data_IF_833985281182
#
_entry.id   IF_833985281182
#
_cell.length_a   1.000
_cell.length_b   1.000
_cell.length_c   1.000
_cell.angle_alpha   90.00
_cell.angle_beta   90.00
_cell.angle_gamma   90.00
#
_symmetry.space_group_name_H-M   'P 1'
#
loop_
_entity.id
_entity.type
_entity.pdbx_description
1 polymer ?
#
# COMPACT_ATOMS: atom_id res chain seq x y z
N UNK A 1 -14.65 -14.66 3.11
CA UNK A 1 -14.30 -14.69 3.92
C UNK A 1 -14.91 -14.59 5.56
N UNK A 2 -16.37 -14.50 5.27
CA UNK A 2 -16.97 -13.77 6.75
C UNK A 2 -16.76 -15.26 7.48
N UNK A 3 -17.22 -16.31 6.35
CA UNK A 3 -17.55 -17.93 7.27
C UNK A 3 -15.94 -18.72 7.81
N UNK A 4 -14.75 -18.07 6.69
CA UNK A 4 -13.70 -18.93 7.51
C UNK A 4 -13.32 -17.89 8.44
N UNK A 5 -13.42 -17.12 8.71
CA UNK A 5 -13.27 -16.16 10.31
C UNK A 5 -14.03 -17.27 11.13
N UNK A 6 -15.18 -17.39 11.01
CA UNK A 6 -16.19 -18.40 11.28
C UNK A 6 -16.00 -19.63 12.11
N UNK A 7 -15.11 -20.38 10.86
CA UNK A 7 -14.76 -21.99 10.97
C UNK A 7 -13.76 -21.81 12.42
N UNK A 8 -12.80 -20.48 12.44
CA UNK A 8 -12.10 -20.33 13.42
C UNK A 8 -12.40 -20.85 14.91
N UNK A 9 -13.88 -20.45 15.31
CA UNK A 9 -14.58 -20.81 16.26
C UNK A 9 -14.98 -22.43 16.93
N UNK A 10 -14.76 -23.12 15.61
CA UNK A 10 -15.02 -24.60 15.53
C UNK A 10 -13.21 -25.58 16.93
N UNK A 11 -12.07 -24.57 17.05
CA UNK A 11 -11.30 -24.41 17.93
C UNK A 11 -11.91 -25.26 19.46
N UNK A 12 -13.23 -24.28 19.51
CA UNK A 12 -14.05 -25.16 20.72
C UNK A 12 -13.95 -26.21 20.81
N UNK A 13 -14.82 -27.00 19.50
CA UNK A 13 -15.20 -28.73 19.85
C UNK A 13 -14.05 -29.75 19.33
N UNK A 14 -13.07 -28.77 18.53
CA UNK A 14 -11.83 -28.99 18.01
C UNK A 14 -10.60 -30.18 18.65
N UNK A 15 -9.98 -28.51 19.78
CA UNK A 15 -9.77 -28.51 20.62
C UNK A 15 -7.77 -27.83 20.04
N UNK A 16 -7.06 -27.25 20.86
CA UNK A 16 -6.36 -26.72 20.35
C UNK A 16 -5.03 -27.71 21.16
N UNK A 17 -3.97 -27.92 19.83
CA UNK A 17 -2.56 -29.31 20.35
C UNK A 17 -1.60 -28.03 19.92
N UNK A 18 -0.74 -28.54 20.71
CA UNK A 18 0.91 -28.05 20.40
C UNK A 18 1.08 -28.25 19.25
N UNK A 19 0.78 -29.85 18.18
CA UNK A 19 0.94 -30.24 16.86
C UNK A 19 0.53 -28.71 15.80
N UNK A 20 -0.93 -28.86 16.44
CA UNK A 20 -1.77 -27.92 15.88
C UNK A 20 -1.20 -26.48 15.73
N UNK A 21 -0.62 -25.72 16.76
CA UNK A 21 0.01 -24.51 17.16
C UNK A 21 1.59 -24.72 16.21
N UNK A 22 2.23 -25.33 15.93
CA UNK A 22 2.73 -25.53 15.68
C UNK A 22 3.21 -25.05 14.13
N UNK A 23 2.15 -26.32 13.46
CA UNK A 23 1.75 -26.20 12.12
C UNK A 23 0.74 -24.80 11.77
N UNK A 24 -0.17 -24.17 12.56
CA UNK A 24 -0.47 -22.96 12.59
C UNK A 24 0.92 -21.79 12.25
N UNK A 25 1.74 -21.65 13.04
CA UNK A 25 3.04 -21.04 13.25
C UNK A 25 3.64 -20.96 11.54
N UNK A 26 3.58 -22.64 11.37
CA UNK A 26 4.57 -23.07 9.82
C UNK A 26 4.06 -22.40 8.56
N UNK A 27 2.89 -22.75 8.90
CA UNK A 27 1.54 -22.52 7.88
C UNK A 27 1.95 -20.57 7.70
N UNK A 28 1.48 -20.04 8.87
CA UNK A 28 1.33 -18.63 8.63
C UNK A 28 3.24 -18.12 8.17
N UNK A 29 4.26 -18.20 8.54
CA UNK A 29 5.48 -17.72 8.03
C UNK A 29 6.14 -18.63 6.68
N UNK A 30 5.34 -19.41 6.60
CA UNK A 30 6.07 -20.39 5.16
C UNK A 30 4.83 -19.64 4.04
N UNK A 31 3.89 -19.37 4.08
CA UNK A 31 2.82 -19.04 3.62
C UNK A 31 3.34 -17.43 3.01
N UNK A 32 3.47 -16.55 4.19
CA UNK A 32 3.90 -15.40 4.12
C UNK A 32 5.02 -15.11 3.19
N UNK A 33 6.07 -16.09 3.46
CA UNK A 33 7.14 -16.13 2.68
C UNK A 33 7.03 -16.53 0.97
N UNK A 34 6.22 -17.06 0.33
CA UNK A 34 5.52 -17.33 -0.69
C UNK A 34 5.00 -16.15 -1.40
N UNK A 35 4.38 -15.52 -0.38
CA UNK A 35 3.74 -14.39 -0.47
C UNK A 35 4.73 -13.04 -1.03
N UNK A 36 5.36 -13.17 -0.19
CA UNK A 36 6.81 -11.61 0.04
C UNK A 36 7.51 -12.48 -1.45
N UNK A 37 7.92 -13.63 -1.47
CA UNK A 37 9.08 -14.11 -2.05
C UNK A 37 8.51 -13.86 -3.23
N UNK A 38 7.59 -14.70 -3.60
CA UNK A 38 6.55 -15.22 -4.95
C UNK A 38 5.92 -14.30 -5.96
N UNK A 39 5.05 -13.67 -5.24
CA UNK A 39 3.38 -12.97 -5.44
C UNK A 39 4.07 -11.83 -5.62
N UNK A 40 4.92 -11.16 -4.09
CA UNK A 40 5.35 -9.84 -4.09
C UNK A 40 6.46 -9.23 -5.33
N UNK A 41 8.13 -10.32 -4.99
CA UNK A 41 9.05 -9.64 -4.94
C UNK A 41 9.09 -10.32 -6.87
N UNK A 42 9.03 -11.41 -6.67
CA UNK A 42 9.25 -12.12 -8.27
C UNK A 42 7.77 -11.92 -8.97
N UNK A 43 6.84 -12.32 -9.10
CA UNK A 43 5.51 -11.93 -10.15
C UNK A 43 5.45 -10.30 -10.10
N UNK A 44 5.30 -9.33 -8.83
CA UNK A 44 5.03 -7.95 -9.60
C UNK A 44 5.90 -7.41 -9.67
N UNK A 45 7.26 -7.37 -9.24
CA UNK A 45 8.83 -6.22 -9.29
C UNK A 45 9.30 -7.16 -10.03
N UNK A 46 9.84 -8.04 -10.19
CA UNK A 46 11.19 -8.96 -11.19
C UNK A 46 11.88 -8.41 -10.26
N UNK A 47 12.09 -8.68 -9.34
CA UNK A 47 13.16 -8.22 -8.48
C UNK A 47 14.50 -9.73 -8.51
N UNK A 48 14.01 -10.66 -9.02
CA UNK A 48 15.12 -11.73 -9.34
C UNK A 48 14.51 -12.97 -10.29
N UNK A 49 15.50 -13.57 -10.99
CA UNK A 49 14.98 -14.57 -11.84
C UNK A 49 15.29 -15.97 -11.11
N UNK A 50 14.19 -16.96 -11.69
CA UNK A 50 14.40 -18.12 -11.23
C UNK A 50 14.23 -19.21 -12.63
N UNK A 51 13.76 -20.55 -12.09
CA UNK A 51 13.80 -21.65 -13.43
C UNK A 51 12.13 -21.64 -13.44
N UNK A 52 11.57 -22.09 -14.45
CA UNK A 52 10.48 -21.82 -14.97
C UNK A 52 9.59 -23.33 -13.49
N UNK A 53 10.16 -24.29 -13.04
CA UNK A 53 9.51 -25.14 -12.14
C UNK A 53 9.65 -24.61 -11.05
N UNK A 54 10.63 -23.74 -10.52
CA UNK A 54 10.47 -22.72 -8.55
C UNK A 54 9.31 -21.84 -9.25
N UNK A 55 9.78 -20.80 -10.15
CA UNK A 55 8.04 -20.34 -10.10
C UNK A 55 6.86 -20.77 -10.45
N UNK A 56 6.87 -22.07 -10.93
CA UNK A 56 5.29 -22.86 -10.38
C UNK A 56 5.12 -22.84 -8.90
N UNK A 57 6.29 -23.02 -8.31
CA UNK A 57 6.18 -23.90 -6.91
C UNK A 57 6.26 -22.47 -5.99
N UNK A 58 6.46 -21.21 -6.75
CA UNK A 58 6.09 -19.87 -5.99
C UNK A 58 4.98 -19.49 -6.27
N UNK A 59 3.92 -20.09 -7.38
CA UNK A 59 2.76 -19.75 -7.65
C UNK A 59 2.20 -20.18 -6.64
N UNK A 60 2.31 -21.79 -6.79
CA UNK A 60 1.32 -22.87 -5.80
C UNK A 60 1.39 -22.54 -4.41
N UNK A 61 2.47 -22.09 -4.04
CA UNK A 61 2.43 -21.67 -2.40
C UNK A 61 2.21 -20.42 -2.30
N UNK A 62 2.25 -19.52 -2.87
CA UNK A 62 1.66 -18.40 -2.76
C UNK A 62 0.18 -18.23 -2.06
N UNK A 63 -0.35 -19.79 -3.85
CA UNK A 63 -1.89 -19.43 -3.78
C UNK A 63 -2.70 -20.63 -2.81
N UNK A 64 -1.42 -20.76 -1.58
CA UNK A 64 -1.97 -21.48 -0.67
C UNK A 64 -2.58 -20.92 0.50
N UNK A 65 -2.55 -19.56 0.24
CA UNK A 65 -2.73 -18.39 1.07
C UNK A 65 -4.07 -17.74 0.87
N UNK A 66 -4.67 -18.39 0.17
CA UNK A 66 -6.11 -18.33 -0.56
C UNK A 66 -6.32 -16.53 -0.52
N UNK A 67 -5.68 -15.64 -1.07
CA UNK A 67 -5.80 -14.54 -1.69
C UNK A 67 -5.77 -14.44 -3.43
N UNK A 68 -6.86 -15.44 -4.20
CA UNK A 68 -6.59 -15.53 -5.15
C UNK A 68 -5.45 -15.88 -5.64
N UNK A 69 -5.02 -15.82 -7.57
CA UNK A 69 -3.79 -17.17 -7.87
C UNK A 69 -2.96 -15.31 -8.71
N UNK A 70 -1.65 -16.43 -8.56
CA UNK A 70 -0.60 -14.96 -8.45
C UNK A 70 -0.43 -13.99 -9.68
N UNK A 71 -0.80 -14.65 -11.24
CA UNK A 71 -1.59 -12.93 -12.26
C UNK A 71 -1.69 -12.23 -11.50
N UNK A 72 -3.36 -12.83 -11.08
CA UNK A 72 -4.66 -11.82 -10.28
C UNK A 72 -3.47 -10.63 -9.29
N UNK A 73 -2.93 -11.37 -8.25
CA UNK A 73 -2.64 -10.53 -7.72
C UNK A 73 -1.47 -9.51 -7.86
N UNK A 74 -0.25 -10.07 -8.67
CA UNK A 74 0.60 -9.39 -10.01
C UNK A 74 -0.02 -8.31 -10.21
N UNK A 75 -0.98 -8.78 -11.23
CA UNK A 75 -1.61 -7.41 -12.07
C UNK A 75 -2.58 -6.19 -10.97
N UNK A 76 -2.89 -6.55 -9.87
CA UNK A 76 -3.10 -5.57 -9.18
C UNK A 76 -2.44 -4.93 -8.93
N UNK A 77 -1.58 -5.70 -7.76
CA UNK A 77 -0.23 -5.13 -7.04
C UNK A 77 0.48 -3.94 -8.14
N UNK A 78 0.77 -4.44 -9.59
CA UNK A 78 1.19 -3.56 -10.29
C UNK A 78 0.52 -2.41 -10.47
N UNK A 79 -0.35 -2.24 -10.65
CA UNK A 79 -1.66 -1.22 -10.74
C UNK A 79 -1.96 -0.12 -9.48
N UNK A 80 -1.45 -1.02 -8.28
CA UNK A 80 -1.50 -0.15 -6.84
C UNK A 80 0.07 0.75 -7.12
N UNK A 81 0.93 0.13 -7.08
CA UNK A 81 2.01 0.65 -7.31
C UNK A 81 2.13 1.86 -8.70
N UNK A 82 1.72 1.83 -9.61
CA UNK A 82 1.24 2.83 -10.91
C UNK A 82 0.52 4.02 -10.01
N UNK A 83 -0.86 3.91 -9.63
CA UNK A 83 -1.94 4.62 -9.29
C UNK A 83 -1.89 4.66 -7.69
N UNK A 84 -0.98 4.35 -6.99
CA UNK A 84 -0.90 4.38 -5.54
C UNK A 84 -1.89 5.70 -4.68
N UNK A 85 -2.55 5.29 -3.78
CA UNK A 85 -3.48 6.29 -3.05
C UNK A 85 -4.12 7.23 -3.95
N UNK A 86 -4.58 6.86 -5.43
CA UNK A 86 -5.61 7.37 -6.29
C UNK A 86 -6.63 6.37 -6.29
N UNK A 87 -7.75 7.13 -7.17
CA UNK A 87 -9.17 6.46 -6.66
C UNK A 87 -9.06 4.91 -8.11
N UNK A 88 -7.70 5.14 -8.60
CA UNK A 88 -7.72 3.96 -9.77
C UNK A 88 -6.85 2.53 -8.42
N UNK A 89 -6.75 2.94 -7.82
CA UNK A 89 -5.97 1.82 -6.96
C UNK A 89 -7.27 1.04 -6.36
N UNK A 90 -7.46 -0.33 -6.40
CA UNK A 90 -7.93 -0.98 -5.95
C UNK A 90 -8.28 -0.95 -4.53
N UNK A 91 -6.93 -0.35 -3.42
CA UNK A 91 -7.07 -0.78 -2.01
C UNK A 91 -6.31 0.19 -1.56
N UNK A 92 -6.60 1.68 -2.17
CA UNK A 92 -6.05 2.83 -1.93
C UNK A 92 -6.69 3.49 -0.30
N UNK A 93 -5.93 3.49 0.78
CA UNK A 93 -6.32 4.01 1.74
C UNK A 93 -7.34 4.84 2.40
N UNK A 94 -6.96 5.82 0.99
CA UNK A 94 -8.12 7.21 0.42
C UNK A 94 -9.54 6.58 0.60
N UNK A 95 -9.64 5.45 0.52
CA UNK A 95 -11.31 5.22 0.51
C UNK A 95 -11.63 4.66 2.29
N UNK A 96 -10.78 4.40 2.75
CA UNK A 96 -10.86 4.16 3.99
C UNK A 96 -9.99 3.20 4.79
N UNK A 97 -10.28 2.96 6.02
CA UNK A 97 -9.12 1.55 6.37
C UNK A 97 -9.73 0.65 6.44
N UNK A 98 -11.09 0.44 6.76
CA UNK A 98 -12.05 -1.01 6.67
C UNK A 98 -11.98 -1.40 4.78
N UNK A 99 -12.15 -0.31 4.17
CA UNK A 99 -11.72 -0.28 2.65
C UNK A 99 -10.20 -1.67 2.11
N UNK A 100 -9.28 -0.62 2.18
CA UNK A 100 -7.47 -1.14 2.33
C UNK A 100 -7.77 -2.63 3.16
N UNK A 101 -8.46 -2.29 3.95
CA UNK A 101 -7.91 -3.66 4.45
C UNK A 101 -8.46 -5.18 4.34
N UNK A 102 -9.86 -4.67 4.22
CA UNK A 102 -10.76 -6.35 3.77
C UNK A 102 -11.60 -5.93 2.60
N UNK A 103 -12.21 -4.37 2.23
CA UNK A 103 -12.78 -4.57 1.40
C UNK A 103 -12.83 -4.77 0.01
N UNK A 104 -11.53 -4.18 -0.49
CA UNK A 104 -11.51 -4.47 -1.71
C UNK A 104 -11.44 -5.43 -2.40
N UNK A 105 -10.83 -6.96 -1.50
CA UNK A 105 -10.80 -8.36 -2.25
C UNK A 105 -11.81 -8.61 -2.15
N UNK A 106 -13.12 -8.69 -1.33
CA UNK A 106 -14.11 -8.55 -1.44
C UNK A 106 -15.48 -8.31 -2.88
N UNK A 107 -14.72 -6.97 -2.96
CA UNK A 107 -15.77 -6.31 -3.78
C UNK A 107 -15.47 -7.20 -5.53
N UNK A 108 -16.81 -7.53 -6.09
CA UNK A 108 -16.71 -8.10 -7.19
C UNK A 108 -16.53 -7.46 -8.40
N UNK A 109 -16.19 -5.95 -8.56
CA UNK A 109 -15.38 -5.51 -9.43
C UNK A 109 -13.92 -5.87 -9.81
N UNK A 110 -13.24 -6.47 -9.07
CA UNK A 110 -11.87 -6.65 -9.21
C UNK A 110 -11.34 -7.88 -9.13
N UNK A 111 -12.71 -8.97 -9.89
CA UNK A 111 -12.20 -10.18 -9.84
C UNK A 111 -11.97 -10.76 -11.28
N UNK A 112 -11.78 -10.14 -11.82
CA UNK A 112 -10.92 -10.45 -13.40
C UNK A 112 -9.31 -9.66 -12.92
N UNK A 113 -8.46 -10.45 -13.63
CA UNK A 113 -7.26 -9.75 -13.80
C UNK A 113 -7.11 -9.36 -15.05
N UNK A 114 -6.45 -7.88 -15.81
CA UNK A 114 -5.79 -7.67 -16.89
C UNK A 114 -4.44 -8.65 -17.58
N UNK A 115 -4.97 -9.59 -18.66
CA UNK A 115 -4.13 -10.04 -18.60
C UNK A 115 -2.61 -9.18 -19.79
N UNK A 116 -2.40 -7.89 -19.66
CA UNK A 116 -1.90 -7.33 -20.54
C UNK A 116 -0.90 -6.32 -19.24
N UNK A 117 -1.61 -6.01 -18.39
CA UNK A 117 -0.68 -5.90 -17.35
C UNK A 117 0.52 -6.53 -16.40
N UNK A 118 0.42 -7.95 -16.84
CA UNK A 118 1.31 -8.89 -16.84
C UNK A 118 1.91 -10.03 -18.02
N UNK A 119 1.29 -9.43 -19.10
CA UNK A 119 1.79 -10.44 -20.46
C UNK A 119 3.07 -11.00 -19.75
N UNK A 120 4.32 -10.47 -19.42
CA UNK A 120 5.70 -11.48 -18.85
C UNK A 120 5.39 -13.21 -18.24
N UNK A 121 4.08 -12.86 -17.46
CA UNK A 121 3.85 -14.23 -16.86
C UNK A 121 2.46 -15.02 -17.75
N UNK A 122 1.97 -14.44 -17.83
CA UNK A 122 0.89 -14.72 -18.53
C UNK A 122 0.54 -15.35 -19.84
N UNK A 123 1.90 -15.49 -20.09
CA UNK A 123 2.41 -16.51 -21.82
C UNK A 123 2.68 -18.11 -21.39
N UNK A 124 2.57 -17.99 -19.96
CA UNK A 124 3.16 -20.00 -19.10
C UNK A 124 1.28 -20.04 -19.08
N UNK A 125 0.88 -21.30 -19.56
CA UNK A 125 -0.04 -22.29 -19.41
C UNK A 125 -0.24 -22.61 -17.70
N UNK A 126 0.80 -23.17 -17.07
CA UNK A 126 0.88 -23.65 -15.83
C UNK A 126 0.56 -22.71 -14.82
N UNK A 127 0.87 -21.20 -14.89
CA UNK A 127 0.70 -20.45 -14.52
C UNK A 127 -0.64 -19.62 -14.22
N UNK A 128 -1.49 -19.39 -15.80
CA UNK A 128 -2.97 -19.57 -15.52
C UNK A 128 -3.42 -20.58 -15.58
N UNK A 129 -3.56 -21.86 -15.75
CA UNK A 129 -4.36 -23.08 -14.77
C UNK A 129 -4.14 -22.61 -13.31
N UNK A 130 -3.06 -22.61 -12.76
CA UNK A 130 -2.57 -22.54 -11.39
C UNK A 130 -3.63 -20.81 -10.65
N UNK A 131 -3.91 -20.37 -11.78
CA UNK A 131 -4.42 -18.59 -11.33
C UNK A 131 -5.75 -18.89 -11.56
N UNK A 132 -6.14 -19.38 -12.36
CA UNK A 132 -7.81 -19.79 -12.31
C UNK A 132 -8.35 -21.36 -11.75
N UNK A 133 -7.72 -21.73 -11.17
CA UNK A 133 -7.91 -22.72 -10.09
C UNK A 133 -7.50 -22.07 -8.88
N UNK A 134 -6.97 -21.14 -8.03
CA UNK A 134 -6.61 -20.69 -7.66
C UNK A 134 -7.15 -21.40 -5.77
N UNK A 135 -8.12 -21.79 -6.09
CA UNK A 135 -8.67 -23.20 -4.87
C UNK A 135 -7.83 -24.53 -4.62
N UNK A 136 -7.33 -24.70 -5.71
CA UNK A 136 -6.74 -26.12 -5.85
C UNK A 136 -5.01 -26.14 -4.50
N UNK A 137 -4.19 -25.17 -4.22
CA UNK A 137 -3.30 -24.70 -3.44
C UNK A 137 -3.61 -24.79 -2.20
N UNK A 138 -4.72 -24.16 -1.55
CA UNK A 138 -5.49 -23.80 -0.57
C UNK A 138 -6.30 -25.13 0.00
N UNK A 139 -7.10 -25.78 -0.74
CA UNK A 139 -7.27 -26.91 -0.43
C UNK A 139 -6.83 -28.11 -0.58
N UNK A 140 -5.51 -28.82 -0.86
CA UNK A 140 -4.65 -28.93 -0.67
C UNK A 140 -3.20 -28.78 0.45
N UNK A 141 -3.18 -27.60 1.11
CA UNK A 141 -2.65 -27.67 2.30
C UNK A 141 -4.19 -27.63 3.10
N UNK A 142 -5.09 -27.71 3.29
CA UNK A 142 -6.09 -28.05 4.62
C UNK A 142 -6.09 -29.22 4.40
N UNK A 143 -6.35 -30.30 3.26
CA UNK A 143 -6.55 -31.87 3.45
C UNK A 143 -5.31 -32.20 4.36
N UNK A 144 -3.95 -31.64 3.70
CA UNK A 144 -2.79 -31.96 4.49
C UNK A 144 -2.35 -31.99 5.80
N UNK A 145 -3.08 -29.95 6.52
CA UNK A 145 -3.20 -30.26 8.03
C UNK A 145 -4.19 -30.97 8.17
N UNK A 146 -4.62 -31.36 8.02
CA UNK A 146 -5.65 -32.13 8.44
C UNK A 146 -5.25 -33.84 8.38
N UNK A 147 -4.74 -34.13 7.73
CA UNK A 147 -4.16 -35.64 7.60
C UNK A 147 -3.19 -35.62 8.64
N UNK A 148 -2.12 -34.40 9.06
CA UNK A 148 -1.36 -34.17 9.69
C UNK A 148 -1.42 -34.48 10.92
N UNK A 149 -2.91 -33.53 11.55
CA UNK A 149 -3.09 -33.54 13.18
C UNK A 149 -4.89 -33.34 13.08
N UNK A 150 -5.25 -34.06 12.49
CA UNK A 150 -6.70 -34.06 12.25
C UNK A 150 -7.60 -32.61 12.21
N UNK A 151 -8.86 -32.82 12.88
CA UNK A 151 -9.81 -31.89 13.15
C UNK A 151 -8.59 -30.25 13.77
N UNK A 152 -7.99 -30.57 14.90
CA UNK A 152 -6.94 -29.31 15.17
C UNK A 152 -6.34 -29.60 14.13
N UNK A 153 -5.63 -29.93 13.38
CA UNK A 153 -4.53 -29.21 12.13
C UNK A 153 -5.53 -28.86 11.11
N UNK A 154 -6.73 -29.34 10.62
CA UNK A 154 -7.42 -28.32 9.39
C UNK A 154 -7.74 -26.97 10.19
N UNK A 155 -8.60 -26.89 11.58
CA UNK A 155 -8.97 -25.67 12.11
C UNK A 155 -8.35 -24.83 12.51
N UNK A 156 -7.14 -24.98 13.54
CA UNK A 156 -5.82 -24.45 14.70
C UNK A 156 -4.98 -24.32 13.13
N UNK A 157 -4.43 -25.05 12.47
CA UNK A 157 -3.42 -25.40 11.67
C UNK A 157 -3.50 -24.65 10.83
N UNK A 158 -4.74 -24.75 9.77
CA UNK A 158 -5.13 -24.50 8.70
C UNK A 158 -5.69 -22.95 8.63
N UNK A 159 -6.94 -22.83 9.37
CA UNK A 159 -8.13 -22.09 9.30
C UNK A 159 -7.23 -20.54 9.96
N UNK A 160 -6.67 -20.41 11.04
CA UNK A 160 -6.47 -20.09 11.87
C UNK A 160 -4.91 -19.16 11.36
N UNK A 161 -4.03 -19.70 10.86
CA UNK A 161 -3.20 -19.12 10.49
C UNK A 161 -3.65 -18.84 9.12
N UNK A 162 -4.48 -19.11 8.00
CA UNK A 162 -5.25 -18.47 6.90
C UNK A 162 -5.91 -16.86 7.66
N UNK A 163 -6.45 -16.96 8.36
CA UNK A 163 -7.17 -15.57 8.65
C UNK A 163 -5.88 -14.49 9.50
N UNK A 164 -4.72 -15.28 9.79
CA UNK A 164 -4.00 -14.43 11.09
C UNK A 164 -3.62 -14.01 9.46
N UNK A 165 -3.12 -14.93 8.65
CA UNK A 165 -2.39 -14.26 7.16
C UNK A 165 -2.63 -13.20 6.03
N UNK A 166 -4.05 -13.74 6.31
CA UNK A 166 -4.93 -12.31 5.35
C UNK A 166 -4.68 -10.92 6.07
N UNK A 167 -5.29 -10.82 7.45
CA UNK A 167 -4.93 -9.78 8.36
C UNK A 167 -2.96 -9.16 7.80
N UNK A 168 -2.32 -10.62 8.49
CA UNK A 168 -1.54 -9.94 8.19
C UNK A 168 -0.52 -9.06 6.75
N UNK A 169 -0.94 -9.91 5.81
CA UNK A 169 -1.07 -9.19 4.68
C UNK A 169 -1.97 -7.35 4.59
N UNK A 170 -2.70 -7.88 4.60
CA UNK A 170 -3.62 -6.48 4.69
C UNK A 170 -3.42 -5.15 5.37
N UNK A 171 -2.94 -5.62 6.68
CA UNK A 171 -2.13 -4.41 6.86
C UNK A 171 -0.81 -3.58 6.73
N UNK A 172 -0.37 -4.55 5.33
CA UNK A 172 0.47 -3.64 4.51
C UNK A 172 -0.40 -2.49 3.77
N UNK A 173 -1.92 -2.60 3.26
CA UNK A 173 -2.18 -1.95 2.65
C UNK A 173 -2.70 -1.03 3.02
N UNK A 174 -3.15 -1.59 4.14
CA UNK A 174 -4.57 -0.48 5.61
C UNK A 174 -2.35 0.40 6.11
N UNK A 175 -1.91 -0.58 7.13
CA UNK A 175 -1.69 0.20 8.23
C UNK A 175 -0.36 0.19 8.16
N UNK A 176 0.49 0.35 6.72
CA UNK A 176 1.48 0.83 6.41
C UNK A 176 1.55 2.02 5.48
N UNK A 177 0.52 2.32 5.63
CA UNK A 177 -0.11 3.57 4.84
C UNK A 177 -0.28 4.49 5.90
N UNK A 178 -0.19 4.25 7.18
CA UNK A 178 -1.03 5.19 8.13
C UNK A 178 0.53 5.25 9.45
N UNK A 179 0.63 4.03 9.70
CA UNK A 179 1.82 3.93 10.82
C UNK A 179 2.76 4.03 10.49
N UNK A 180 4.00 4.54 10.87
CA UNK A 180 5.58 4.58 10.70
C UNK A 180 5.59 5.67 10.92
N UNK A 181 7.31 5.27 9.79
CA UNK A 181 8.65 6.94 9.37
C UNK A 181 8.26 6.61 7.76
N UNK A 182 8.47 7.76 7.33
CA UNK A 182 9.08 8.43 5.66
C UNK A 182 10.33 8.64 5.71
N UNK A 183 10.91 7.61 4.88
CA UNK A 183 12.61 8.11 5.06
C UNK A 183 12.67 8.88 3.89
N UNK A 184 11.86 8.43 2.27
CA UNK A 184 11.87 8.43 1.15
C UNK A 184 10.75 9.33 0.56
N UNK A 185 10.76 10.72 -0.21
CA UNK A 185 9.85 11.18 -0.78
C UNK A 185 9.14 10.08 -2.00
N UNK A 186 8.05 9.88 -1.67
CA UNK A 186 7.09 9.15 -2.35
C UNK A 186 5.62 10.21 -2.79
N UNK A 187 4.84 9.90 -3.95
CA UNK A 187 4.13 10.41 -4.17
C UNK A 187 2.80 9.86 -3.54
N UNK A 188 2.60 8.96 -2.87
CA UNK A 188 2.00 8.00 -1.74
C UNK A 188 2.40 8.38 -0.50
N UNK A 189 1.58 7.36 0.69
CA UNK A 189 1.44 8.09 1.79
C UNK A 189 2.02 6.38 2.80
N UNK A 190 2.82 5.56 2.07
CA UNK A 190 3.34 4.47 2.37
C UNK A 190 4.52 4.94 3.49
N UNK A 191 4.45 3.78 4.67
CA UNK A 191 5.79 4.36 5.58
C UNK A 191 6.20 3.21 5.94
N UNK A 192 7.82 2.97 6.31
CA UNK A 192 8.53 2.22 7.35
C UNK A 192 7.86 1.65 8.78
N UNK A 193 7.57 0.36 8.69
CA UNK A 193 7.31 0.53 10.19
C UNK A 193 7.97 -1.57 10.81
N UNK A 194 8.87 -1.09 11.89
CA UNK A 194 9.48 -2.39 12.10
C UNK A 194 8.47 -3.19 12.71
N UNK A 195 7.48 -2.98 13.31
CA UNK A 195 6.18 -4.39 13.83
C UNK A 195 5.80 -5.08 12.49
N UNK A 196 5.16 -3.86 11.79
CA UNK A 196 4.52 -4.85 10.13
C UNK A 196 5.20 -5.97 9.49
N UNK A 197 7.02 -4.96 9.53
CA UNK A 197 8.17 -5.56 8.51
C UNK A 197 8.07 -6.98 9.71
N UNK A 198 8.43 -7.46 11.45
CA UNK A 198 8.65 -8.28 11.71
C UNK A 198 7.28 -9.24 11.30
N UNK A 199 6.51 -8.94 11.38
CA UNK A 199 4.80 -9.83 11.40
C UNK A 199 4.59 -10.33 10.09
N UNK A 200 5.00 -9.36 8.92
CA UNK A 200 4.94 -9.22 7.23
C UNK A 200 5.83 -9.84 6.48
N UNK A 201 7.13 -10.49 7.19
CA UNK A 201 8.53 -10.33 6.85
C UNK A 201 8.97 -9.87 5.79
N UNK A 202 9.29 -8.52 6.18
CA UNK A 202 9.95 -7.29 5.59
C UNK A 202 9.14 -6.70 4.66
N UNK A 203 7.92 -7.28 4.46
CA UNK A 203 7.12 -6.07 3.83
C UNK A 203 6.44 -4.48 4.67
N UNK A 204 6.48 -4.67 6.19
CA UNK A 204 6.53 -3.19 6.87
C UNK A 204 7.81 -2.26 6.49
N UNK A 205 8.76 -2.38 5.41
CA UNK A 205 9.53 -1.64 5.19
C UNK A 205 8.41 -0.89 3.76
N UNK A 206 7.90 -0.45 3.79
CA UNK A 206 6.83 -0.29 2.72
C UNK A 206 7.21 1.12 1.97
N UNK A 207 7.82 2.27 3.03
CA UNK A 207 7.91 3.40 1.92
C UNK A 207 9.39 3.66 1.20
N UNK A 208 10.40 2.00 2.02
CA UNK A 208 11.66 2.13 1.46
C UNK A 208 11.08 1.62 0.04
N UNK A 209 10.39 0.66 -0.42
CA UNK A 209 9.72 -0.65 -0.84
C UNK A 209 9.06 0.23 -2.47
N UNK A 210 8.08 1.60 -1.81
CA UNK A 210 7.31 2.02 -3.09
C UNK A 210 8.42 3.21 -3.40
N UNK A 211 9.25 3.30 -2.53
CA UNK A 211 10.72 4.29 -3.16
C UNK A 211 11.24 3.30 -4.46
N UNK A 212 11.63 2.15 -4.16
CA UNK A 212 12.38 1.39 -5.08
C UNK A 212 11.92 -0.01 -5.27
N UNK A 213 10.83 -0.47 -5.88
CA UNK A 213 10.58 -1.51 -5.61
C UNK A 213 11.15 -2.71 -6.47
N UNK A 214 11.50 -2.03 -7.36
CA UNK A 214 12.87 -3.00 -7.97
C UNK A 214 13.76 -4.05 -7.22
N UNK A 215 13.90 -3.65 -6.11
CA UNK A 215 14.87 -4.08 -4.96
C UNK A 215 13.94 -5.19 -4.46
N UNK A 216 15.34 -6.55 -4.58
CA UNK A 216 14.42 -7.62 -3.81
C UNK A 216 14.52 -7.46 -2.45
N UNK A 217 15.01 -6.75 -1.74
CA UNK A 217 15.09 -6.09 -0.29
C UNK A 217 14.23 -4.96 0.13
N UNK A 218 13.21 -5.23 0.49
CA UNK A 218 12.42 -3.82 0.96
C UNK A 218 13.44 -2.78 2.30
N UNK A 219 14.02 -3.88 3.40
CA UNK A 219 14.77 -3.35 4.52
C UNK A 219 15.92 -2.84 3.35
N UNK A 220 16.27 -1.75 3.33
CA UNK A 220 17.24 -1.21 2.41
C UNK A 220 18.83 -1.29 3.50
N UNK A 221 18.79 -1.14 5.03
CA UNK A 221 19.35 -1.13 5.70
C UNK A 221 20.10 -2.74 6.34
N UNK A 222 21.60 -2.73 7.26
CA UNK A 222 21.54 -3.86 7.31
C UNK A 222 20.48 -4.64 9.11
N UNK A 223 20.30 -3.91 9.37
CA UNK A 223 19.23 -3.33 10.63
C UNK A 223 18.08 -3.52 10.37
N UNK A 224 17.69 -3.28 8.94
CA UNK A 224 16.16 -3.95 8.58
C UNK A 224 15.99 -5.04 8.27
N UNK A 225 15.38 -5.83 9.27
CA UNK A 225 14.63 -7.24 9.48
C UNK A 225 13.41 -7.63 8.27
N UNK A 226 14.57 -8.29 7.60
CA UNK A 226 13.60 -8.98 5.97
C UNK A 226 14.22 -10.13 5.88
N UNK A 227 13.40 -11.34 6.94
CA UNK A 227 13.79 -12.55 5.92
C UNK A 227 13.48 -13.38 4.98
N UNK A 228 12.80 -12.37 4.06
CA UNK A 228 12.10 -13.37 3.05
C UNK A 228 13.48 -12.75 1.86
N UNK A 229 13.81 -11.93 2.36
CA UNK A 229 15.22 -11.42 1.36
C UNK A 229 16.41 -12.48 2.16
N UNK A 230 16.79 -12.50 3.33
CA UNK A 230 17.39 -13.62 3.95
C UNK A 230 17.19 -15.11 3.26
N UNK A 231 16.09 -15.29 3.04
CA UNK A 231 15.73 -16.68 2.59
C UNK A 231 16.34 -16.95 0.99
N UNK A 232 15.82 -15.86 0.44
CA UNK A 232 15.97 -15.48 -1.04
C UNK A 232 17.53 -15.31 -1.45
N UNK A 233 18.16 -14.60 -0.69
CA UNK A 233 19.43 -15.02 -0.52
C UNK A 233 20.81 -15.96 -0.55
N UNK A 234 19.92 -17.02 0.77
CA UNK A 234 20.31 -18.31 0.70
C UNK A 234 20.06 -19.33 -0.75
N UNK A 235 18.82 -19.08 -1.03
CA UNK A 235 18.47 -19.60 -2.21
C UNK A 235 19.56 -19.20 -3.48
N UNK A 236 19.87 -18.03 -3.33
CA UNK A 236 21.04 -17.53 -4.47
C UNK A 236 22.39 -18.59 -5.02
N UNK A 237 22.80 -18.81 -3.21
CA UNK A 237 23.94 -19.61 -2.88
C UNK A 237 23.80 -21.15 -3.51
N UNK A 238 22.19 -21.56 -3.93
CA UNK A 238 22.32 -22.70 -4.65
C UNK A 238 21.70 -22.33 -6.11
N UNK A 239 21.98 -21.46 -6.74
CA UNK A 239 20.90 -21.25 -8.10
C UNK A 239 19.95 -21.06 -8.56
N UNK A 240 19.06 -21.71 -7.32
CA UNK A 240 17.74 -21.65 -7.53
C UNK A 240 17.14 -20.39 -7.72
N UNK A 241 17.80 -19.17 -6.96
CA UNK A 241 16.93 -17.89 -7.53
C UNK A 241 18.65 -17.17 -8.34
N UNK A 242 18.25 -16.26 -8.87
CA UNK A 242 19.84 -15.52 -9.54
C UNK A 242 19.64 -13.96 -10.07
N UNK A 243 20.16 -13.08 -10.03
CA UNK A 243 20.23 -11.81 -10.20
C UNK A 243 19.15 -11.22 -8.79
N UNK A 244 19.65 -11.90 -8.09
CA UNK A 244 18.47 -10.28 -6.82
C UNK A 244 19.23 -9.08 -7.28
N UNK A 245 18.45 -8.38 -7.20
CA UNK A 245 18.44 -7.07 -7.34
C UNK A 245 18.72 -6.47 -6.01
N UNK A 246 19.47 -5.05 -5.84
CA UNK A 246 19.88 -4.67 -4.24
C UNK A 246 19.62 -3.06 -4.76
N UNK A 247 19.18 -2.42 -4.17
CA UNK A 247 19.31 -0.87 -3.95
C UNK A 247 20.89 -0.49 -3.72
N UNK A 248 21.11 0.01 -5.15
CA UNK A 248 21.90 1.01 -5.91
C UNK A 248 22.36 2.45 -4.51
N UNK A 249 24.20 2.33 -4.31
CA UNK A 249 23.96 3.29 -3.49
C UNK A 249 23.37 5.01 -4.23
N UNK A 250 23.20 4.80 -4.98
CA UNK A 250 22.34 6.46 -5.36
C UNK A 250 20.89 6.27 -4.51
N UNK A 251 20.53 5.05 -4.75
CA UNK A 251 19.16 5.40 -4.29
C UNK A 251 19.11 5.19 -2.77
N UNK A 252 20.13 4.84 -2.07
CA UNK A 252 20.18 4.53 -0.91
C UNK A 252 20.47 6.02 -0.30
N UNK A 253 21.33 6.96 -1.24
CA UNK A 253 21.39 8.73 -0.99
C UNK A 253 20.50 9.03 -1.48
N UNK A 254 19.32 8.56 -2.43
CA UNK A 254 18.53 9.90 -3.15
C UNK A 254 17.39 10.01 -2.28
N UNK A 255 16.18 10.89 -2.76
CA UNK A 255 15.02 11.49 -2.17
C UNK A 255 14.95 11.28 -0.94
N UNK A 256 15.57 11.96 -0.02
CA UNK A 256 15.23 11.31 1.33
C UNK A 256 14.30 12.88 2.12
N UNK A 257 13.51 12.62 2.94
CA UNK A 257 12.65 13.37 3.57
C UNK A 257 13.87 13.67 4.62
N UNK A 258 14.43 15.05 4.79
CA UNK A 258 14.97 15.27 5.40
C UNK A 258 14.43 15.63 6.72
N UNK A 259 14.39 16.12 7.76
CA UNK A 259 13.53 16.44 8.97
C UNK A 259 12.31 17.78 8.32
N UNK A 260 11.23 18.21 7.38
CA UNK A 260 10.46 19.09 6.99
C UNK A 260 10.56 19.22 5.56
N UNK A 261 10.82 17.92 4.89
CA UNK A 261 10.71 18.43 3.59
C UNK A 261 9.95 18.09 2.38
N UNK A 262 9.37 18.66 2.05
CA UNK A 262 7.89 18.51 0.83
C UNK A 262 7.87 17.07 0.75
N UNK A 263 6.92 16.14 1.07
CA UNK A 263 6.20 15.46 1.03
C UNK A 263 4.99 15.49 -0.24
N UNK A 264 5.15 15.46 -1.13
CA UNK A 264 3.54 15.04 -1.80
C UNK A 264 2.76 14.44 -1.48
N UNK A 265 2.72 12.96 -1.13
CA UNK A 265 1.98 11.90 -0.92
C UNK A 265 1.13 12.50 0.46
N UNK A 266 2.01 13.31 1.56
CA UNK A 266 1.26 13.55 2.50
C UNK A 266 0.76 14.83 2.21
N UNK A 267 1.37 16.18 1.29
CA UNK A 267 0.31 17.04 1.00
C UNK A 267 -0.97 16.77 0.02
N UNK A 268 -0.33 15.56 -0.42
CA UNK A 268 -2.07 15.67 -1.45
C UNK A 268 -2.90 14.45 -0.41
N UNK A 269 -2.72 13.94 0.36
CA UNK A 269 -3.62 13.03 1.46
C UNK A 269 -4.22 14.48 2.51
N UNK A 270 -3.44 15.09 2.91
CA UNK A 270 -4.05 16.04 3.57
C UNK A 270 -4.72 17.27 2.96
N UNK A 271 -4.46 17.31 1.92
CA UNK A 271 -5.18 18.28 0.93
C UNK A 271 -6.74 18.08 0.74
N UNK A 272 -6.53 16.35 0.25
CA UNK A 272 -7.94 15.71 0.58
C UNK A 272 -8.45 15.69 1.18
N UNK A 273 -8.08 15.46 2.70
CA UNK A 273 -8.95 15.35 3.51
C UNK A 273 -9.58 17.17 4.40
N UNK A 274 -8.68 17.70 3.56
CA UNK A 274 -8.85 19.62 3.96
C UNK A 274 -10.42 19.84 3.24
N UNK A 275 -9.82 19.24 1.56
CA UNK A 275 -11.13 19.76 0.78
C UNK A 275 -12.51 19.28 0.98
N UNK A 276 -12.53 17.48 1.24
CA UNK A 276 -13.48 16.55 1.50
C UNK A 276 -14.13 16.99 2.71
N UNK A 277 -13.97 17.52 3.82
CA UNK A 277 -14.11 18.44 4.60
C UNK A 277 -15.18 19.54 4.50
N UNK A 278 -14.62 20.17 4.02
CA UNK A 278 -14.85 21.46 3.12
C UNK A 278 -16.19 21.23 2.36
N UNK A 279 -16.07 20.04 1.19
CA UNK A 279 -17.45 19.69 0.82
C UNK A 279 -18.57 18.82 1.63
N UNK A 280 -18.52 18.61 2.64
CA UNK A 280 -18.97 17.71 3.54
C UNK A 280 -20.10 19.26 4.39
N UNK A 281 -18.72 19.83 4.91
CA UNK A 281 -19.69 21.19 5.25
C UNK A 281 -20.90 22.25 4.51
N UNK A 282 -20.28 22.34 3.20
CA UNK A 282 -21.29 23.00 2.36
C UNK A 282 -22.65 22.03 1.75
N UNK A 283 -22.30 20.87 2.10
CA UNK A 283 -23.40 20.43 2.19
C UNK A 283 -24.40 20.13 3.40
N UNK A 284 -23.40 19.95 4.45
CA UNK A 284 -24.78 20.25 5.55
C UNK A 284 -25.28 21.29 5.48
N UNK A 285 -24.52 22.53 5.56
CA UNK A 285 -24.48 24.28 5.66
C UNK A 285 -25.71 23.99 4.21
N UNK A 286 -25.68 23.57 3.09
CA UNK A 286 -26.87 23.49 2.41
C UNK A 286 -28.43 22.88 2.75
N UNK A 287 -28.26 21.50 3.32
CA UNK A 287 -29.44 21.18 4.26
C UNK A 287 -30.36 21.67 4.75
N UNK A 288 -29.54 22.67 5.69
CA UNK A 288 -30.06 23.40 6.48
C UNK A 288 -30.03 24.73 6.41
N UNK A 289 -29.80 24.82 5.39
CA UNK A 289 -29.94 26.34 4.39
C UNK A 289 -31.46 26.40 3.66
N UNK A 290 -31.70 24.63 3.15
CA UNK A 290 -32.80 24.57 2.44
C UNK A 290 -33.88 24.99 3.32
N UNK A 291 -34.13 24.89 4.28
CA UNK A 291 -34.91 25.19 5.43
C UNK A 291 -35.32 26.57 5.63
N UNK A 292 -34.31 27.40 5.56
CA UNK A 292 -34.64 28.75 5.72
C UNK A 292 -34.82 29.42 4.40
N UNK A 293 -34.34 29.25 3.55
CA UNK A 293 -34.55 29.78 2.35
C UNK A 293 -33.93 31.05 1.65
N UNK A 294 -32.76 30.79 2.46
CA UNK A 294 -31.59 31.85 1.57
C UNK A 294 -30.50 31.38 0.66
N UNK A 295 -30.36 31.85 -0.51
CA UNK A 295 -29.24 31.98 -1.71
C UNK A 295 -27.75 32.12 -1.53
N UNK A 296 -27.16 32.04 -1.24
CA UNK A 296 -26.08 32.43 -1.79
C UNK A 296 -25.26 31.49 -2.37
N UNK A 297 -24.39 32.07 -3.81
CA UNK A 297 -23.97 31.09 -4.53
C UNK A 297 -22.99 29.65 -4.33
N UNK A 298 -23.44 29.11 -3.38
CA UNK A 298 -22.64 27.86 -2.56
C UNK A 298 -22.31 27.12 -4.06
N UNK A 299 -22.99 27.16 -5.11
CA UNK A 299 -22.44 26.12 -6.71
C UNK A 299 -21.38 26.82 -6.75
N UNK A 300 -21.34 28.00 -7.07
CA UNK A 300 -20.00 28.48 -7.52
C UNK A 300 -19.04 28.25 -6.37
N UNK A 301 -18.99 28.76 -5.44
CA UNK A 301 -17.90 27.84 -4.11
C UNK A 301 -17.71 26.42 -4.46
N UNK A 302 -18.45 25.47 -4.98
CA UNK A 302 -18.38 23.82 -5.29
C UNK A 302 -18.00 24.03 -6.28
N UNK A 303 -17.77 24.94 -7.17
CA UNK A 303 -17.64 25.12 -8.48
C UNK A 303 -16.05 25.55 -8.73
N UNK A 304 -15.90 26.46 -8.06
CA UNK A 304 -14.31 26.72 -7.30
C UNK A 304 -13.25 25.84 -6.94
N UNK A 305 -14.04 25.19 -6.31
CA UNK A 305 -12.81 23.77 -5.35
C UNK A 305 -13.24 23.16 -6.16
N UNK A 306 -13.54 22.41 -6.80
CA UNK A 306 -13.85 21.44 -7.42
C UNK A 306 -13.17 21.91 -9.28
N UNK A 307 -12.72 23.46 -9.49
CA UNK A 307 -12.06 23.42 -10.59
C UNK A 307 -10.23 23.08 -10.20
N UNK A 308 -10.34 23.82 -8.94
CA UNK A 308 -9.01 23.60 -7.64
C UNK A 308 -8.28 22.65 -7.87
N UNK A 309 -9.46 21.21 -7.58
CA UNK A 309 -9.05 19.64 -7.26
C UNK A 309 -9.02 19.43 -8.69
N UNK A 310 -9.37 19.49 -10.12
CA UNK A 310 -8.93 19.04 -11.11
C UNK A 310 -7.81 19.71 -11.55
N UNK A 311 -7.59 20.71 -11.36
CA UNK A 311 -6.09 21.86 -11.66
C UNK A 311 -5.43 21.28 -10.93
N UNK A 312 -5.12 20.78 -9.47
CA UNK A 312 -4.19 20.00 -9.06
C UNK A 312 -4.20 18.32 -9.39
N UNK A 313 -4.84 18.02 -10.41
CA UNK A 313 -5.18 16.50 -10.72
C UNK A 313 -4.73 16.33 -12.36
N UNK A 314 -4.52 17.38 -13.04
CA UNK A 314 -3.81 17.65 -14.36
C UNK A 314 -2.49 17.45 -14.70
N UNK A 315 -2.10 16.41 -15.01
CA UNK A 315 -0.87 15.95 -15.37
C UNK A 315 0.28 16.76 -15.52
N UNK A 316 0.87 16.99 -14.48
CA UNK A 316 2.20 17.15 -14.43
C UNK A 316 3.09 16.36 -14.09
N UNK A 317 3.35 15.93 -15.53
CA UNK A 317 4.48 14.20 -15.87
C UNK A 317 5.74 14.54 -14.67
N UNK A 318 5.89 14.23 -13.91
CA UNK A 318 6.70 14.32 -12.87
C UNK A 318 8.33 13.69 -13.47
N UNK A 319 8.33 13.16 -14.38
CA UNK A 319 9.85 12.95 -15.33
C UNK A 319 10.25 14.33 -16.19
N UNK A 320 11.25 14.75 -15.47
CA UNK A 320 11.51 15.51 -16.41
C UNK A 320 11.98 14.91 -18.03
N UNK A 321 11.78 14.98 -18.96
CA UNK A 321 12.36 15.27 -20.41
C UNK A 321 13.70 14.67 -20.51
N UNK A 322 13.89 14.10 -21.27
CA UNK A 322 15.98 14.22 -21.11
C UNK A 322 16.52 15.11 -21.24
N UNK A 323 15.61 16.16 -21.77
CA UNK A 323 15.33 17.96 -22.56
C UNK A 323 16.11 18.50 -21.07
N UNK A 324 14.95 18.23 -20.18
CA UNK A 324 15.34 18.82 -18.81
C UNK A 324 16.21 18.37 -17.85
N UNK A 325 16.57 17.60 -17.95
CA UNK A 325 17.60 16.70 -17.27
C UNK A 325 18.96 17.09 -17.70
N UNK A 326 18.89 17.34 -19.09
CA UNK A 326 20.46 18.34 -19.93
C UNK A 326 19.96 19.87 -19.56
N UNK A 327 19.19 20.06 -19.15
CA UNK A 327 19.11 21.38 -18.72
C UNK A 327 19.61 21.99 -17.41
N UNK A 328 18.92 20.87 -16.73
CA UNK A 328 20.16 20.90 -15.30
C UNK A 328 21.55 20.34 -15.51
N UNK A 329 21.94 19.70 -16.19
CA UNK A 329 23.45 19.25 -16.49
C UNK A 329 24.14 20.26 -17.26
N UNK A 330 23.19 21.09 -18.31
CA UNK A 330 23.87 22.42 -18.36
C UNK A 330 23.93 23.59 -17.56
N UNK A 331 22.25 23.75 -16.59
CA UNK A 331 22.82 24.74 -15.50
C UNK A 331 23.92 24.39 -14.32
N UNK A 332 24.04 23.01 -14.26
CA UNK A 332 25.10 22.76 -13.16
C UNK A 332 26.80 23.74 -13.99
N UNK A 333 26.90 23.48 -14.93
CA UNK A 333 27.62 24.23 -15.37
C UNK A 333 28.17 25.48 -15.02
N UNK A 334 27.43 26.33 -14.94
CA UNK A 334 27.12 27.79 -15.02
C UNK A 334 26.68 28.99 -13.83
N UNK A 335 27.63 29.24 -12.90
CA UNK A 335 27.74 30.20 -11.77
C UNK A 335 26.97 29.94 -10.70
N UNK A 336 27.41 29.75 -9.50
CA UNK A 336 27.28 29.78 -8.01
C UNK A 336 25.30 30.61 -7.63
N UNK A 337 25.22 32.01 -8.61
CA UNK A 337 24.43 32.88 -8.39
C UNK A 337 23.14 32.27 -8.47
N UNK A 338 22.82 31.46 -10.00
CA UNK A 338 21.57 30.71 -10.33
C UNK A 338 21.38 30.04 -8.83
N UNK A 339 22.12 29.08 -8.31
CA UNK A 339 21.89 28.15 -7.39
C UNK A 339 21.00 28.41 -6.07
N UNK A 340 21.39 30.14 -5.52
CA UNK A 340 20.99 30.60 -4.62
C UNK A 340 19.44 31.00 -4.94
N UNK A 341 19.77 31.93 -5.97
CA UNK A 341 17.94 32.21 -6.76
C UNK A 341 17.25 30.89 -7.15
N UNK A 342 17.35 29.82 -7.50
CA UNK A 342 16.71 28.75 -6.88
C UNK A 342 16.26 28.19 -6.12
N UNK A 343 16.99 28.17 -5.22
CA UNK A 343 16.78 27.63 -3.66
C UNK A 343 16.44 28.66 -2.87
N UNK A 344 16.30 29.78 -3.12
CA UNK A 344 15.70 31.59 -2.50
C UNK A 344 14.20 31.51 -2.82
N UNK A 345 14.02 31.00 -4.36
CA UNK A 345 12.93 30.96 -5.31
C UNK A 345 11.92 29.73 -4.09
N UNK A 346 12.38 28.64 -4.28
CA UNK A 346 11.84 26.99 -3.59
C UNK A 346 11.70 27.39 -2.43
N UNK A 347 12.11 28.36 -1.69
CA UNK A 347 12.47 28.66 -0.04
C UNK A 347 11.03 29.32 0.48
N UNK A 348 11.14 30.66 -0.54
CA UNK A 348 9.86 31.45 -0.51
C UNK A 348 8.32 30.93 -0.88
N UNK A 349 8.84 30.08 -2.23
CA UNK A 349 7.07 29.34 -2.60
C UNK A 349 6.62 28.58 -1.05
N UNK A 350 7.73 28.06 -1.08
CA UNK A 350 7.53 26.70 0.67
C UNK A 350 7.24 27.16 1.62
N UNK A 351 7.33 28.46 1.82
CA UNK A 351 7.23 29.39 3.12
C UNK A 351 5.59 30.00 2.66
N UNK A 352 5.45 30.60 1.44
CA UNK A 352 4.03 30.98 1.51
C UNK A 352 3.15 29.63 1.32
N UNK A 353 3.56 28.29 1.18
CA UNK A 353 2.64 27.24 1.29
C UNK A 353 2.47 27.10 2.19
N UNK A 354 3.19 26.83 3.37
CA UNK A 354 3.43 26.56 4.90
C UNK A 354 2.56 27.47 5.23
N UNK A 355 2.39 28.64 5.29
CA UNK A 355 1.74 29.99 5.46
C UNK A 355 0.28 29.63 4.51
N UNK A 356 0.37 29.50 4.25
CA UNK A 356 -1.48 29.14 3.67
C UNK A 356 -1.98 28.18 3.97
N UNK A 357 -1.07 26.87 4.27
CA UNK A 357 -1.45 25.74 5.09
C UNK A 357 -2.14 26.12 6.39
N UNK A 358 -0.82 26.93 7.48
CA UNK A 358 -1.09 27.31 8.61
C UNK A 358 -2.65 28.26 8.73
N UNK A 359 -2.51 29.20 7.89
CA UNK A 359 -3.80 29.71 7.66
C UNK A 359 -5.49 29.16 7.61
N UNK A 360 -5.33 28.31 6.49
CA UNK A 360 -6.50 27.26 6.59
C UNK A 360 -6.45 26.12 7.79
N UNK A 361 -5.55 25.64 8.53
CA UNK A 361 -5.50 24.93 9.64
C UNK A 361 -5.91 25.64 11.00
N UNK A 362 -5.87 27.14 10.91
CA UNK A 362 -6.25 28.14 11.78
C UNK A 362 -7.69 27.92 11.97
N UNK A 363 -8.22 28.83 10.33
CA UNK A 363 -9.44 28.64 9.89
C UNK A 363 -10.25 27.41 10.04
N UNK A 364 -9.82 26.29 9.88
CA UNK A 364 -10.71 25.09 10.31
C UNK A 364 -11.00 24.85 11.84
N UNK A 365 -10.05 25.21 13.10
CA UNK A 365 -9.74 25.19 14.12
C UNK A 365 -10.53 26.25 14.78
N UNK A 366 -10.61 27.32 14.12
CA UNK A 366 -11.76 28.43 14.65
C UNK A 366 -13.03 27.91 14.18
N UNK A 367 -13.66 27.53 13.01
CA UNK A 367 -14.57 26.60 12.54
C UNK A 367 -15.24 26.05 13.57
N UNK A 368 -14.25 25.17 14.24
CA UNK A 368 -14.42 24.05 15.01
C UNK A 368 -14.91 24.43 16.56
N UNK A 369 -14.05 25.66 17.01
CA UNK A 369 -14.43 26.63 18.16
C UNK A 369 -15.80 27.12 18.14
N UNK A 370 -16.27 27.60 17.04
CA UNK A 370 -17.29 28.49 16.69
C UNK A 370 -18.73 27.02 16.58
N UNK A 371 -18.41 26.02 15.81
CA UNK A 371 -19.39 24.73 16.50
C UNK A 371 -19.45 24.23 17.59
N UNK A 372 -18.59 24.13 18.72
CA UNK A 372 -18.27 24.12 20.14
C UNK A 372 -19.51 25.17 20.77
N UNK A 373 -18.96 26.10 20.53
CA UNK A 373 -19.97 27.28 20.93
C UNK A 373 -21.48 27.24 20.89
N UNK A 374 -21.43 27.05 19.45
CA UNK A 374 -23.10 26.78 18.90
C UNK A 374 -23.82 25.19 19.56
N UNK A 375 -23.08 23.95 19.75
CA UNK A 375 -23.46 23.14 20.51
C UNK A 375 -23.90 23.65 21.95
N UNK A 376 -23.11 24.58 22.55
CA UNK A 376 -23.36 24.71 23.96
C UNK A 376 -24.80 25.64 24.27
N UNK A 377 -24.80 26.63 23.17
CA UNK A 377 -26.08 27.60 23.17
C UNK A 377 -27.04 26.52 22.91
N UNK A 378 -27.10 25.47 22.22
CA UNK A 378 -28.22 24.53 21.75
C UNK A 378 -28.55 23.75 22.60
N UNK A 379 -27.96 23.67 23.93
CA UNK A 379 -28.29 22.57 24.64
C UNK A 379 -28.47 23.52 26.29
N UNK A 380 -28.60 24.75 26.56
CA UNK A 380 -29.28 25.68 27.57
C UNK A 380 -30.31 26.00 27.50
N UNK A 381 -31.29 26.12 26.12
CA UNK A 381 -32.20 26.30 26.24
C UNK A 381 -33.12 24.77 25.96
#
# INVERSE_FOLDING_TARGET
MFLIHGLCLLAVFTGVTWKALALCFVLYFGRMWFITAGYHRYFSHRSYKTSRAFQFVLAFGGGSAAQKGALWWASHHRDHHRFSDTDRDVHSPLKGFWWSHIGWILCDKYKGWDPDSIKDFNKFPELRFITKHDWIPPWTVAIASYLIAGWPGLIVGFFWSTVLLWHGTFTVNSLAHVMGRRRYATTDTSRNSALIALWTGGEGWHNNHHYYQAAARNGFFWWEYDPTYYVLKVLSWFRIVRDLKVPPARVLKGARVREGSFDVGMFKAHWGKASAALLAHTRWADRDRAEDGSTVDAAAELAAVRAALDAADGDADPVPSDAALLAVDAAEAESPTVRENLTDQMHASRAALEESVRNAMRAAEDLAQLSRRQRSLSRAD
#
